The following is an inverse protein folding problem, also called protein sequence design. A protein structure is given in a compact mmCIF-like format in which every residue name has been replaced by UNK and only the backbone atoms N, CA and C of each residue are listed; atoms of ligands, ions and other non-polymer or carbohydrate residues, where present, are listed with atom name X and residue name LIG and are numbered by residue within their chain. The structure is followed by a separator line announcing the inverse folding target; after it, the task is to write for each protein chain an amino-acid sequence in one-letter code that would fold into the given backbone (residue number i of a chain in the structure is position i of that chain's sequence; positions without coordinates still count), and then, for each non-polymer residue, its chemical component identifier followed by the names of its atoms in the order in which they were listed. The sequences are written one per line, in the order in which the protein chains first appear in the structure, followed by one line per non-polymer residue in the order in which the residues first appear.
data_IF_639213802410
#
_entry.id   IF_639213802410
#
_cell.length_a   1.000
_cell.length_b   1.000
_cell.length_c   1.000
_cell.angle_alpha   90.00
_cell.angle_beta   90.00
_cell.angle_gamma   90.00
#
_symmetry.space_group_name_H-M   'P 1'
#
loop_
_entity.id
_entity.type
_entity.pdbx_description
1 polymer ?
#
# COMPACT_ATOMS: atom_id res chain seq x y z
N UNK A 1 9.88 25.54 14.54
CA UNK A 1 9.43 24.21 14.81
C UNK A 1 8.62 23.27 14.28
N UNK A 2 8.74 22.56 13.73
CA UNK A 2 7.30 21.63 13.03
C UNK A 2 6.15 21.40 14.40
N UNK A 3 5.23 21.52 13.94
CA UNK A 3 4.17 21.62 14.98
C UNK A 3 3.63 20.13 15.13
N UNK A 4 3.99 19.72 16.59
CA UNK A 4 3.51 18.47 16.88
C UNK A 4 2.14 17.99 15.94
N UNK A 5 1.80 16.95 15.35
CA UNK A 5 0.49 16.16 15.21
C UNK A 5 0.35 15.29 15.03
N UNK A 6 -0.91 14.23 15.59
CA UNK A 6 -1.64 13.08 15.87
C UNK A 6 -2.44 12.99 15.44
N UNK A 7 -2.39 11.66 14.12
CA UNK A 7 -3.61 11.84 13.76
C UNK A 7 -4.19 10.01 14.11
N UNK A 8 -4.79 9.35 13.87
CA UNK A 8 -4.85 8.18 14.04
C UNK A 8 -6.42 8.16 13.21
N UNK A 9 -6.31 6.95 12.20
CA UNK A 9 -7.71 6.66 11.94
C UNK A 9 -8.21 4.98 11.96
N UNK A 10 -9.30 4.47 11.82
CA UNK A 10 -9.84 3.29 12.17
C UNK A 10 -10.55 3.02 10.76
N UNK A 11 -9.91 1.64 10.50
CA UNK A 11 -10.18 0.96 8.71
C UNK A 11 -11.16 -0.30 9.14
N UNK A 12 -12.52 0.05 8.77
CA UNK A 12 -13.54 -0.71 9.03
C UNK A 12 -13.40 -1.99 7.98
N UNK A 13 -12.68 -1.63 6.92
CA UNK A 13 -12.79 -3.14 6.37
C UNK A 13 -11.77 -3.91 6.74
N UNK A 14 -10.48 -3.09 7.25
CA UNK A 14 -8.94 -4.63 7.91
C UNK A 14 -9.81 -4.68 8.80
N UNK A 15 -10.07 -3.70 10.08
CA UNK A 15 -10.43 -3.97 11.44
C UNK A 15 -9.00 -3.36 11.82
N UNK A 16 -8.21 -2.85 11.29
CA UNK A 16 -6.88 -1.89 11.90
C UNK A 16 -6.96 -0.83 12.18
N UNK A 17 -5.89 -0.06 13.17
CA UNK A 17 -6.02 1.36 13.38
C UNK A 17 -4.66 1.95 13.04
N UNK A 18 -5.00 2.82 11.99
CA UNK A 18 -3.33 3.50 11.31
C UNK A 18 -2.93 5.09 12.28
N UNK A 19 -1.83 5.14 12.65
CA UNK A 19 -1.34 6.40 13.47
C UNK A 19 -0.48 6.71 12.52
N UNK A 20 -0.44 8.14 12.07
CA UNK A 20 0.56 8.95 12.32
C UNK A 20 0.68 9.85 12.65
N UNK A 21 2.28 9.73 13.84
CA UNK A 21 2.37 10.79 14.37
C UNK A 21 3.52 11.80 14.24
N UNK A 22 3.58 13.32 13.75
CA UNK A 22 4.62 14.04 13.18
C UNK A 22 5.12 15.27 14.32
N UNK A 23 6.56 14.93 14.50
CA UNK A 23 7.15 16.23 15.41
C UNK A 23 6.88 15.99 16.57
N UNK A 24 6.98 14.71 16.86
CA UNK A 24 6.96 14.41 18.63
C UNK A 24 7.90 14.38 19.20
N UNK A 25 7.81 15.86 20.28
CA UNK A 25 9.36 15.69 21.41
C UNK A 25 9.07 14.76 22.96
N UNK A 26 8.17 14.60 22.79
CA UNK A 26 7.41 13.95 24.12
C UNK A 26 8.14 12.61 24.17
N UNK A 27 8.33 12.14 25.69
CA UNK A 27 8.69 10.77 26.16
C UNK A 27 7.10 10.02 26.08
N UNK A 28 6.91 8.72 25.55
CA UNK A 28 6.10 7.63 25.82
C UNK A 28 6.42 6.91 27.32
N UNK A 29 5.58 7.12 28.40
CA UNK A 29 5.60 6.03 29.50
C UNK A 29 6.06 4.93 29.03
N UNK A 30 6.24 3.91 30.50
CA UNK A 30 6.08 2.66 30.42
C UNK A 30 4.52 1.98 30.20
N UNK A 31 4.26 1.36 29.12
CA UNK A 31 2.85 1.18 29.17
C UNK A 31 2.70 -0.21 28.00
N UNK A 32 2.04 -0.79 28.10
CA UNK A 32 1.49 -1.88 27.03
C UNK A 32 0.37 -2.00 26.37
N UNK A 33 0.14 -2.84 25.15
CA UNK A 33 -1.03 -2.42 24.38
C UNK A 33 -1.62 -3.82 24.30
N UNK A 34 -3.02 -3.96 24.25
CA UNK A 34 -3.17 -5.25 23.80
C UNK A 34 -3.32 -5.28 21.97
N UNK A 35 -2.95 -4.93 21.50
CA UNK A 35 -2.75 -4.78 19.96
C UNK A 35 -1.34 -5.80 19.58
N UNK A 36 -0.91 -6.15 18.66
CA UNK A 36 0.26 -5.96 17.55
C UNK A 36 0.46 -4.92 17.03
N UNK A 37 1.61 -4.41 17.26
CA UNK A 37 2.07 -2.84 16.88
C UNK A 37 3.31 -3.05 15.35
N UNK A 38 2.75 -2.70 14.88
CA UNK A 38 3.54 -2.29 13.35
C UNK A 38 3.89 -0.89 12.87
N UNK A 39 5.00 -0.95 13.13
CA UNK A 39 5.53 0.88 13.40
C UNK A 39 7.01 0.92 12.24
N UNK A 40 6.68 2.11 11.89
CA UNK A 40 8.18 2.65 10.78
C UNK A 40 8.46 4.30 11.43
N UNK A 41 9.67 3.87 12.04
CA UNK A 41 10.83 5.44 12.18
C UNK A 41 10.57 5.88 10.83
N UNK A 42 10.01 7.38 10.41
CA UNK A 42 10.43 8.03 9.61
C UNK A 42 11.23 9.33 9.74
N UNK A 43 10.93 9.85 11.01
CA UNK A 43 12.39 10.35 11.23
C UNK A 43 12.70 11.01 12.44
N UNK A 44 13.62 11.06 13.48
CA UNK A 44 14.30 11.19 14.54
C UNK A 44 14.68 10.07 15.18
N UNK A 45 15.85 10.20 15.92
CA UNK A 45 15.95 9.04 16.62
C UNK A 45 15.29 8.71 18.53
N UNK A 46 15.43 7.37 19.18
CA UNK A 46 14.56 7.49 20.19
C UNK A 46 15.51 6.17 20.69
N UNK A 47 15.33 6.03 22.28
CA UNK A 47 15.80 5.07 23.06
C UNK A 47 13.96 4.17 23.45
N UNK A 48 14.20 3.41 23.15
CA UNK A 48 13.09 2.48 23.25
C UNK A 48 13.90 1.22 24.14
N UNK A 49 13.26 1.20 25.39
CA UNK A 49 12.88 0.12 26.03
C UNK A 49 11.58 -0.77 25.57
N UNK A 50 12.00 -1.96 25.65
CA UNK A 50 11.09 -3.18 25.10
C UNK A 50 11.45 -4.78 25.53
N UNK A 51 10.88 -5.29 26.78
CA UNK A 51 11.19 -6.67 27.20
C UNK A 51 12.40 -6.58 27.99
N UNK A 52 12.74 -5.75 28.47
CA UNK A 52 13.70 -5.49 29.29
C UNK A 52 15.20 -5.30 28.10
N UNK A 53 15.03 -5.11 27.02
CA UNK A 53 15.87 -4.73 26.02
C UNK A 53 15.94 -3.04 25.30
N UNK A 54 17.56 -2.47 25.34
CA UNK A 54 17.43 -1.16 24.97
C UNK A 54 17.66 -1.30 23.35
N UNK A 55 17.26 -0.45 22.59
CA UNK A 55 17.38 0.17 21.34
C UNK A 55 17.60 1.60 21.06
N UNK A 56 18.33 1.82 20.37
CA UNK A 56 18.35 2.98 19.77
C UNK A 56 17.69 3.00 18.43
N UNK A 57 16.55 3.61 18.24
CA UNK A 57 16.08 3.40 16.51
C UNK A 57 16.56 4.89 16.01
N UNK A 58 16.30 5.13 15.09
CA UNK A 58 16.33 5.73 13.59
C UNK A 58 15.79 5.51 12.80
N UNK A 59 15.82 6.37 11.48
CA UNK A 59 14.90 6.31 10.26
C UNK A 59 15.11 5.71 9.55
N UNK A 60 14.05 4.35 8.66
CA UNK A 60 14.00 3.34 8.68
C UNK A 60 14.16 2.00 9.43
N UNK A 61 13.83 2.08 10.51
CA UNK A 61 13.96 1.14 11.67
C UNK A 61 12.12 0.78 11.69
N UNK A 62 12.32 -0.44 11.56
CA UNK A 62 10.48 -0.69 11.84
C UNK A 62 10.50 -1.55 13.73
N UNK A 63 9.37 -1.27 14.06
CA UNK A 63 9.23 -1.69 15.45
C UNK A 63 8.35 -2.71 14.94
N UNK A 64 8.26 -3.55 16.09
CA UNK A 64 7.36 -4.64 16.58
C UNK A 64 6.97 -5.16 17.70
N UNK A 65 5.50 -4.68 17.87
CA UNK A 65 5.26 -5.67 19.73
C UNK A 65 4.24 -6.25 19.96
N UNK A 66 4.26 -7.00 20.75
CA UNK A 66 2.97 -7.79 20.65
C UNK A 66 1.93 -7.71 21.69
N UNK A 67 1.24 -8.22 21.77
CA UNK A 67 -0.19 -7.99 22.57
C UNK A 67 0.65 -8.18 24.56
N UNK A 68 0.54 -7.13 25.09
CA UNK A 68 1.38 -7.09 26.42
C UNK A 68 2.87 -6.76 26.40
N UNK A 69 3.44 -6.58 25.30
CA UNK A 69 4.93 -5.97 25.39
C UNK A 69 5.04 -4.75 26.12
N UNK A 70 5.66 -5.04 26.91
CA UNK A 70 5.80 -3.64 28.04
C UNK A 70 6.89 -3.26 27.26
N UNK A 71 6.75 -1.60 26.83
CA UNK A 71 7.58 -0.44 26.41
C UNK A 71 7.56 0.93 26.43
N UNK A 72 8.65 1.48 26.56
CA UNK A 72 8.72 2.86 26.95
C UNK A 72 9.73 3.29 26.11
N UNK A 73 9.65 4.91 25.59
CA UNK A 73 9.97 5.71 24.51
C UNK A 73 10.11 6.60 24.56
N UNK A 74 12.02 7.21 24.63
CA UNK A 74 11.94 8.60 25.25
C UNK A 74 12.85 9.37 23.94
N UNK A 75 13.38 10.33 23.57
CA UNK A 75 14.32 11.20 22.11
C UNK A 75 15.87 10.97 22.91
N UNK A 76 16.13 10.19 21.68
CA UNK A 76 17.73 10.52 21.54
C UNK A 76 18.64 11.02 20.82
N UNK A 77 18.07 12.09 20.09
CA UNK A 77 18.73 13.33 19.45
C UNK A 77 18.20 14.55 19.20
N UNK A 78 18.28 15.36 19.47
CA UNK A 78 17.30 16.78 18.93
C UNK A 78 16.18 16.85 17.74
N UNK A 79 16.55 16.01 16.49
CA UNK A 79 14.95 15.72 15.95
C UNK A 79 13.97 15.05 16.57
N UNK A 80 12.81 15.96 15.94
CA UNK A 80 11.52 15.31 16.64
C UNK A 80 11.11 13.89 15.72
N UNK A 81 10.52 13.09 16.44
CA UNK A 81 9.94 11.81 15.86
C UNK A 81 8.99 12.12 14.90
N UNK A 82 8.93 11.54 13.69
CA UNK A 82 8.19 11.22 12.54
C UNK A 82 8.11 9.59 12.96
N UNK A 83 6.63 9.33 13.05
CA UNK A 83 6.03 7.67 13.04
C UNK A 83 5.11 7.18 12.27
N UNK A 84 5.55 6.42 11.73
CA UNK A 84 3.71 5.87 10.82
C UNK A 84 3.86 4.15 12.36
N UNK A 85 2.19 3.89 12.23
CA UNK A 85 2.28 2.60 12.73
C UNK A 85 0.68 2.10 12.43
N UNK A 86 0.40 0.81 12.50
CA UNK A 86 -0.84 0.07 12.96
C UNK A 86 -0.53 -0.70 14.20
N UNK A 87 -1.87 -0.57 14.82
CA UNK A 87 -2.87 -0.93 15.97
C UNK A 87 -3.62 -2.40 14.96
N UNK A 88 -2.98 -3.64 15.15
CA UNK A 88 -3.88 -5.28 15.19
C UNK A 88 -4.52 -5.60 15.90
N UNK A 89 -5.43 -5.85 15.87
CA UNK A 89 -5.96 -6.56 17.25
C UNK A 89 -5.58 -7.92 16.59
N UNK A 90 -6.01 -9.02 18.36
CA UNK A 90 -5.15 -10.36 18.13
C UNK A 90 -6.30 -11.19 16.82
N UNK A 91 -7.34 -10.88 17.14
CA UNK A 91 -8.56 -11.69 15.86
C UNK A 91 -8.15 -11.27 14.49
N UNK A 92 -7.90 -10.33 14.39
CA UNK A 92 -7.33 -9.74 12.99
C UNK A 92 -5.96 -10.10 12.45
N UNK A 93 -5.51 -10.37 13.29
CA UNK A 93 -3.54 -10.66 13.19
C UNK A 93 -3.70 -12.51 13.45
N UNK A 94 -4.77 -13.35 13.89
CA UNK A 94 -4.97 -14.43 13.70
C UNK A 94 -5.36 -14.80 12.49
N UNK A 95 -6.04 -13.96 11.84
CA UNK A 95 -6.96 -14.06 10.49
C UNK A 95 -5.72 -13.95 9.58
N UNK A 96 -5.13 -13.40 9.53
CA UNK A 96 -4.43 -12.56 8.55
C UNK A 96 -2.56 -13.64 8.30
N UNK A 97 -2.61 -13.48 9.85
CA UNK A 97 -1.53 -15.01 9.38
C UNK A 97 -1.96 -16.30 8.83
N UNK A 98 -3.35 -17.04 9.53
CA UNK A 98 -4.09 -17.84 8.61
C UNK A 98 -4.00 -17.84 7.20
N UNK A 99 -4.43 -16.64 6.59
CA UNK A 99 -4.29 -16.83 5.57
C UNK A 99 -3.32 -16.43 4.85
N UNK A 100 -2.56 -15.96 5.15
CA UNK A 100 -1.01 -16.12 4.60
C UNK A 100 0.09 -17.62 4.76
N UNK A 101 -0.27 -18.27 5.84
CA UNK A 101 0.47 -19.48 5.98
C UNK A 101 -0.34 -20.59 6.30
N UNK A 102 -1.33 -20.26 5.96
CA UNK A 102 -2.67 -21.87 5.99
C UNK A 102 -2.88 -22.11 7.40
N UNK A 103 -2.14 -21.81 8.33
CA UNK A 103 -2.29 -22.04 9.88
C UNK A 103 -2.87 -21.15 10.93
N UNK A 104 -3.86 -21.61 11.48
CA UNK A 104 -4.80 -20.54 12.65
C UNK A 104 -3.38 -20.03 13.60
N UNK A 105 -2.70 -19.93 13.73
CA UNK A 105 -1.75 -19.27 15.40
C UNK A 105 -1.49 -18.16 15.00
N UNK A 106 -1.51 -17.21 16.31
CA UNK A 106 -0.90 -16.52 16.19
C UNK A 106 0.42 -15.87 16.03
N UNK A 107 0.88 -15.28 15.26
CA UNK A 107 2.74 -15.17 15.06
C UNK A 107 3.08 -14.71 16.36
N UNK A 108 4.21 -15.68 16.78
CA UNK A 108 5.83 -15.39 17.78
C UNK A 108 6.50 -14.60 17.31
N UNK A 109 6.49 -13.15 16.95
CA UNK A 109 7.84 -12.69 16.43
C UNK A 109 9.37 -12.84 17.71
N UNK A 110 10.29 -13.13 17.00
CA UNK A 110 11.55 -13.16 18.00
C UNK A 110 12.20 -11.99 18.33
N UNK A 111 11.95 -10.91 17.06
CA UNK A 111 12.73 -9.62 17.60
C UNK A 111 11.76 -8.61 17.42
N UNK A 112 12.04 -7.04 18.45
CA UNK A 112 11.03 -5.89 18.00
C UNK A 112 11.47 -4.69 17.59
N UNK A 113 13.14 -5.13 17.33
CA UNK A 113 13.58 -4.07 16.17
C UNK A 113 14.09 -4.26 14.99
N UNK A 114 14.00 -3.94 13.94
CA UNK A 114 14.78 -4.54 12.28
C UNK A 114 14.59 -3.47 11.33
N UNK A 115 15.23 -3.38 10.78
CA UNK A 115 15.28 -3.07 9.28
C UNK A 115 14.97 -4.08 8.05
N UNK A 116 13.84 -3.54 7.33
CA UNK A 116 13.19 -4.33 6.46
C UNK A 116 12.64 -3.34 5.51
N UNK A 117 13.90 -3.01 4.26
CA UNK A 117 12.84 -2.11 3.35
C UNK A 117 11.74 -2.44 2.20
N UNK A 118 11.89 -3.94 2.35
CA UNK A 118 10.72 -4.44 1.48
C UNK A 118 9.74 -4.21 2.19
N UNK A 119 9.25 -4.64 3.50
CA UNK A 119 8.12 -4.18 4.41
C UNK A 119 7.69 -2.61 4.71
N UNK A 120 9.21 -2.02 4.63
CA UNK A 120 8.32 -0.62 5.07
C UNK A 120 7.82 -0.46 3.47
N UNK A 121 7.92 -0.77 2.15
CA UNK A 121 7.49 -0.66 0.84
C UNK A 121 6.19 -1.02 0.86
N UNK A 122 5.82 -2.05 1.62
CA UNK A 122 4.17 -2.49 1.64
C UNK A 122 3.21 -1.27 2.54
N UNK A 123 4.04 -1.09 3.53
CA UNK A 123 3.78 -0.45 5.17
C UNK A 123 3.27 0.83 4.44
N UNK A 124 4.03 1.82 3.77
CA UNK A 124 4.05 3.62 3.60
C UNK A 124 2.93 3.49 3.00
N UNK A 125 2.69 2.83 1.78
CA UNK A 125 1.45 2.96 0.84
C UNK A 125 0.11 2.24 1.85
N UNK A 126 -0.03 1.19 1.96
CA UNK A 126 -0.86 0.78 2.97
C UNK A 126 -1.37 1.89 4.47
N UNK A 127 -0.15 2.51 4.97
CA UNK A 127 -0.53 3.32 5.77
C UNK A 127 -1.18 4.91 4.65
N UNK A 128 -0.99 5.07 3.86
CA UNK A 128 -1.57 6.44 3.09
C UNK A 128 -2.95 5.93 2.97
N UNK A 129 -2.98 4.92 2.05
CA UNK A 129 -4.31 4.51 1.83
C UNK A 129 -5.85 4.34 3.07
N UNK A 130 -5.21 3.72 4.04
CA UNK A 130 -6.05 4.06 5.37
C UNK A 130 -5.79 5.27 5.61
N UNK A 131 -4.99 6.21 5.90
CA UNK A 131 -5.46 7.49 6.05
C UNK A 131 -6.20 8.18 5.51
N UNK A 132 -6.21 8.05 3.81
CA UNK A 132 -7.15 8.64 2.94
C UNK A 132 -8.63 8.22 3.12
N UNK A 133 -8.78 7.32 3.57
CA UNK A 133 -10.08 6.09 3.26
C UNK A 133 -10.14 5.90 1.93
N UNK A 134 -8.98 5.10 1.01
CA UNK A 134 -9.25 4.87 0.27
C UNK A 134 -10.25 3.30 -0.54
N UNK A 135 -10.83 3.30 -1.01
CA UNK A 135 -11.65 1.65 -1.12
C UNK A 135 -10.73 1.13 -1.99
N UNK A 136 -9.96 1.02 -2.27
CA UNK A 136 -9.11 0.00 -3.31
C UNK A 136 -8.69 -1.21 -2.66
N UNK A 137 -8.44 -2.69 -3.40
CA UNK A 137 -8.14 -3.64 -2.83
C UNK A 137 -6.87 -3.82 -2.43
N UNK A 138 -6.08 -2.80 -3.24
CA UNK A 138 -4.67 -2.99 -2.70
C UNK A 138 -4.40 -2.58 -1.25
N UNK A 139 -5.52 -1.96 -0.35
CA UNK A 139 -5.11 -2.06 0.98
C UNK A 139 -5.12 -3.69 1.85
N UNK A 140 -5.58 -4.43 1.22
CA UNK A 140 -5.85 -6.09 1.90
C UNK A 140 -4.39 -6.72 1.14
N UNK A 141 -4.28 -6.22 -0.31
CA UNK A 141 -2.86 -6.59 -0.68
C UNK A 141 -1.60 -6.35 0.40
N UNK A 142 -1.40 -4.77 0.28
CA UNK A 142 -0.08 -4.70 0.88
C UNK A 142 -0.22 -5.00 2.23
N UNK A 143 -1.11 -4.79 3.15
CA UNK A 143 -1.49 -5.92 4.59
C UNK A 143 -1.16 -6.96 4.60
N UNK A 144 -1.54 -8.27 3.29
CA UNK A 144 -1.28 -9.11 3.32
C UNK A 144 0.19 -9.43 3.29
N UNK A 145 1.20 -9.26 2.14
CA UNK A 145 2.37 -8.46 1.85
C UNK A 145 3.05 -8.44 3.29
N UNK A 146 2.72 -6.97 3.75
CA UNK A 146 3.30 -7.34 5.09
C UNK A 146 3.57 -7.57 5.67
N UNK A 147 2.55 -8.61 6.22
CA UNK A 147 2.53 -9.56 7.45
C UNK A 147 3.56 -10.77 7.08
N UNK A 148 3.10 -11.36 5.65
CA UNK A 148 3.95 -12.60 5.12
C UNK A 148 5.32 -12.05 5.27
N UNK A 149 5.67 -11.18 4.80
CA UNK A 149 7.13 -10.41 5.38
C UNK A 149 7.94 -10.51 6.55
N UNK A 150 6.80 -10.12 7.42
CA UNK A 150 7.52 -9.89 8.94
C UNK A 150 7.18 -11.51 9.43
N UNK A 151 6.42 -12.42 9.30
CA UNK A 151 6.37 -13.62 9.80
C UNK A 151 7.65 -14.45 9.22
N UNK A 152 8.13 -14.60 7.97
CA UNK A 152 9.13 -14.95 6.93
C UNK A 152 10.87 -14.27 7.92
N UNK A 153 10.66 -13.05 7.71
CA UNK A 153 11.46 -12.25 9.04
C UNK A 153 11.89 -12.55 10.17
N UNK A 154 11.40 -12.77 10.54
CA UNK A 154 10.76 -12.78 12.98
C UNK A 154 9.72 -13.92 13.21
N UNK A 155 9.51 -14.53 12.51
CA UNK A 155 8.40 -15.43 13.14
C UNK A 155 9.20 -17.17 12.96
N UNK A 156 8.26 -18.00 13.03
CA UNK A 156 8.24 -19.26 12.63
C UNK A 156 8.39 -19.40 11.36
N UNK A 157 9.32 -20.49 11.22
CA UNK A 157 9.56 -20.87 9.46
C UNK A 157 8.28 -21.76 9.04
N UNK A 158 7.69 -21.46 8.36
CA UNK A 158 6.56 -22.48 7.47
C UNK A 158 6.84 -22.66 6.27
N UNK A 159 6.38 -23.41 5.13
CA UNK A 159 6.46 -24.30 4.48
C UNK A 159 5.95 -23.69 3.03
N UNK A 160 6.53 -22.89 2.52
CA UNK A 160 5.91 -22.07 1.37
C UNK A 160 6.19 -22.49 0.01
N UNK A 161 4.86 -23.57 -0.22
CA UNK A 161 4.89 -23.87 -1.17
C UNK A 161 3.89 -22.97 -2.12
N UNK A 162 4.18 -22.63 -3.39
CA UNK A 162 3.35 -21.89 -4.47
C UNK A 162 2.95 -22.71 -5.69
N UNK A 163 1.93 -22.65 -5.93
CA UNK A 163 1.18 -23.73 -6.75
C UNK A 163 1.60 -23.53 -8.41
N UNK A 164 2.02 -24.37 -9.43
CA UNK A 164 1.88 -23.84 -10.75
C UNK A 164 0.18 -23.95 -10.89
N UNK A 165 0.11 -22.12 -11.36
CA UNK A 165 -1.63 -22.02 -11.71
C UNK A 165 -1.47 -20.89 -12.43
N UNK A 166 -0.67 -21.17 -13.71
CA UNK A 166 -0.48 -19.95 -14.75
C UNK A 166 -1.64 -19.87 -15.37
N UNK A 167 -2.71 -20.53 -15.30
CA UNK A 167 -4.08 -20.56 -16.20
C UNK A 167 -4.59 -19.49 -15.81
N UNK A 168 -4.69 -20.00 -13.97
CA UNK A 168 -5.53 -19.21 -12.95
C UNK A 168 -5.18 -17.33 -12.82
N UNK A 169 -3.91 -17.40 -12.83
CA UNK A 169 -3.13 -15.79 -13.06
C UNK A 169 -3.68 -15.14 -14.08
N UNK A 170 -3.46 -15.81 -15.06
CA UNK A 170 -4.43 -15.44 -16.52
C UNK A 170 -5.38 -14.95 -16.65
N UNK A 171 -6.69 -16.07 -15.94
CA UNK A 171 -7.68 -15.85 -15.84
C UNK A 171 -8.45 -14.11 -14.85
N UNK A 172 -7.29 -14.54 -13.94
CA UNK A 172 -7.10 -13.00 -12.90
C UNK A 172 -6.77 -11.65 -14.02
N UNK A 173 -5.76 -11.68 -14.55
CA UNK A 173 -5.53 -10.82 -15.74
C UNK A 173 -6.72 -10.43 -16.37
N UNK A 174 -6.92 -11.13 -17.26
CA UNK A 174 -8.09 -11.23 -18.02
C UNK A 174 -9.49 -10.43 -17.88
N UNK A 175 -9.98 -10.11 -16.35
CA UNK A 175 -10.76 -10.24 -15.93
C UNK A 175 -10.40 -8.90 -15.48
N UNK A 176 -9.31 -7.99 -15.07
CA UNK A 176 -8.79 -7.23 -14.64
C UNK A 176 -9.07 -6.23 -15.75
N UNK A 177 -8.69 -6.71 -17.07
CA UNK A 177 -8.38 -6.41 -18.24
C UNK A 177 -10.03 -5.60 -18.96
N UNK A 178 -10.83 -6.58 -18.42
CA UNK A 178 -12.13 -6.32 -18.62
C UNK A 178 -12.89 -5.30 -17.49
N UNK A 179 -12.85 -5.75 -16.37
CA UNK A 179 -13.64 -4.54 -15.37
C UNK A 179 -12.79 -3.69 -14.57
N UNK A 180 -11.48 -3.25 -15.65
CA UNK A 180 -10.82 -2.31 -15.25
C UNK A 180 -11.32 -0.82 -13.92
N UNK A 181 -12.76 -0.80 -15.31
CA UNK A 181 -13.39 0.36 -14.41
C UNK A 181 -14.66 0.56 -13.67
N UNK A 182 -14.94 -1.09 -13.14
CA UNK A 182 -15.11 -1.43 -12.00
C UNK A 182 -14.47 -1.17 -10.71
N UNK A 183 -15.30 -1.20 -9.76
CA UNK A 183 -14.72 -1.70 -7.99
C UNK A 183 -14.19 -3.10 -8.00
N UNK A 184 -13.01 -3.29 -8.44
CA UNK A 184 -12.91 -4.94 -7.72
C UNK A 184 -12.26 -4.90 -6.55
N UNK A 185 -12.30 -6.46 -5.33
CA UNK A 185 -12.21 -6.83 -4.71
C UNK A 185 -11.46 -7.58 -4.48
N UNK A 186 -10.40 -8.00 -4.01
CA UNK A 186 -9.17 -9.71 -3.48
C UNK A 186 -10.31 -10.90 -3.63
N UNK A 187 -11.29 -10.32 -3.29
CA UNK A 187 -12.42 -11.65 -3.14
C UNK A 187 -12.78 -12.03 -4.56
N UNK A 188 -13.45 -10.68 -5.54
CA UNK A 188 -14.00 -11.34 -6.48
C UNK A 188 -13.00 -11.40 -7.29
N UNK A 189 -11.32 -11.07 -7.58
CA UNK A 189 -10.42 -12.26 -8.09
C UNK A 189 -9.92 -13.20 -7.69
N UNK A 190 -10.27 -13.92 -6.00
CA UNK A 190 -10.12 -15.53 -6.16
C UNK A 190 -11.32 -16.07 -6.14
N UNK A 191 -12.32 -15.08 -6.26
CA UNK A 191 -13.73 -16.26 -6.52
C UNK A 191 -13.62 -16.55 -7.90
N UNK A 192 -13.33 -15.72 -9.24
CA UNK A 192 -13.13 -15.71 -10.39
C UNK A 192 -11.85 -16.85 -10.42
N UNK A 193 -10.80 -16.35 -10.32
CA UNK A 193 -9.21 -17.51 -10.44
C UNK A 193 -9.95 -18.69 -9.60
N UNK A 194 -10.47 -18.99 -8.39
CA UNK A 194 -10.60 -20.20 -8.09
C UNK A 194 -9.69 -20.43 -6.88
N UNK A 195 -8.22 -19.17 -7.02
CA UNK A 195 -7.10 -19.59 -5.40
C UNK A 195 -7.73 -18.62 -4.44
N UNK A 196 -7.13 -19.06 -3.39
CA UNK A 196 -7.12 -18.14 -2.07
C UNK A 196 -6.31 -17.32 -2.52
N UNK A 197 -6.56 -15.91 -1.18
CA UNK A 197 -5.94 -15.00 -1.83
C UNK A 197 -4.35 -14.96 -1.64
N UNK A 198 -3.65 -15.41 -0.42
CA UNK A 198 -2.12 -15.77 -0.50
C UNK A 198 -1.49 -16.34 -1.54
N UNK A 199 -2.51 -17.62 -2.05
CA UNK A 199 -1.92 -18.06 -3.29
C UNK A 199 -2.38 -16.95 -4.40
N UNK A 200 -3.24 -16.89 -4.85
CA UNK A 200 -3.47 -15.82 -5.90
C UNK A 200 -1.99 -14.71 -5.90
N UNK A 201 -2.30 -14.09 -4.60
CA UNK A 201 -0.93 -12.82 -4.43
C UNK A 201 0.14 -13.15 -4.73
N UNK A 202 0.82 -14.39 -4.02
CA UNK A 202 2.21 -15.35 -4.50
C UNK A 202 2.73 -15.74 -5.74
N UNK A 203 1.54 -16.35 -6.35
CA UNK A 203 1.32 -16.75 -7.68
C UNK A 203 1.31 -15.42 -9.01
N UNK A 204 0.40 -15.06 -8.74
CA UNK A 204 0.54 -13.53 -9.50
C UNK A 204 1.78 -12.50 -10.12
N UNK A 205 2.40 -12.42 -8.27
CA UNK A 205 3.62 -11.77 -8.30
C UNK A 205 4.80 -12.92 -8.75
N UNK A 206 5.26 -14.00 -8.57
CA UNK A 206 5.81 -15.05 -9.47
C UNK A 206 5.63 -14.56 -10.65
N UNK A 207 4.30 -14.69 -11.46
CA UNK A 207 4.44 -15.07 -12.96
C UNK A 207 4.42 -13.82 -13.78
N UNK A 208 3.78 -12.57 -12.74
CA UNK A 208 3.82 -11.33 -13.53
C UNK A 208 4.75 -10.78 -12.93
N UNK A 209 5.59 -10.46 -11.94
CA UNK A 209 6.58 -9.55 -11.75
C UNK A 209 5.97 -8.60 -10.80
N UNK A 210 4.53 -8.57 -10.82
CA UNK A 210 4.29 -7.26 -10.20
C UNK A 210 2.75 -7.76 -9.50
N UNK A 211 2.11 -6.83 -8.24
CA UNK A 211 1.29 -7.42 -7.59
C UNK A 211 -0.06 -7.18 -8.21
N UNK A 212 -1.07 -7.77 -8.14
CA UNK A 212 -2.42 -7.92 -8.79
C UNK A 212 -2.62 -5.93 -8.46
N UNK A 213 -2.93 -5.52 -7.79
CA UNK A 213 -3.10 -4.41 -7.61
C UNK A 213 -2.60 -3.48 -8.11
N UNK A 214 -1.38 -3.77 -8.80
CA UNK A 214 -0.68 -2.68 -9.43
C UNK A 214 -0.71 -3.28 -10.71
N UNK A 215 -0.78 -4.48 -11.20
CA UNK A 215 -1.16 -5.04 -12.41
C UNK A 215 -3.14 -4.01 -12.95
N UNK A 216 -4.05 -3.68 -12.31
CA UNK A 216 -4.68 -3.38 -12.68
C UNK A 216 -4.88 -1.87 -12.58
N UNK A 217 -4.00 -1.32 -11.58
CA UNK A 217 -3.24 0.17 -11.67
C UNK A 217 -2.79 0.78 -12.87
N UNK A 218 -1.70 -0.21 -13.61
CA UNK A 218 -0.71 -0.13 -15.06
C UNK A 218 -2.48 -0.43 -15.92
N UNK A 219 -3.00 -1.04 -15.92
CA UNK A 219 -4.27 -1.39 -16.90
C UNK A 219 -5.46 -0.20 -17.16
N UNK A 220 -5.46 0.69 -15.92
CA UNK A 220 -6.22 2.04 -15.61
C UNK A 220 -5.37 2.77 -16.49
N UNK A 221 -4.30 3.11 -16.22
CA UNK A 221 -3.30 4.37 -16.84
C UNK A 221 -3.40 3.94 -18.19
N UNK A 222 -3.67 3.06 -18.57
CA UNK A 222 -3.08 2.43 -19.87
C UNK A 222 -4.53 3.00 -20.77
N UNK A 223 -5.66 2.47 -20.04
CA UNK A 223 -6.64 3.26 -20.61
C UNK A 223 -6.99 5.00 -20.36
N UNK A 224 -6.53 5.31 -19.27
CA UNK A 224 -6.19 6.69 -19.11
C UNK A 224 -5.53 7.54 -20.25
N UNK A 225 -4.41 6.87 -20.63
CA UNK A 225 -4.00 7.47 -21.81
C UNK A 225 -4.23 7.62 -22.98
N UNK A 226 -5.54 6.66 -23.16
CA UNK A 226 -5.89 6.50 -24.37
C UNK A 226 -6.94 7.71 -25.06
N UNK A 227 -7.98 8.22 -23.42
CA UNK A 227 -8.80 8.82 -23.01
C UNK A 227 -8.42 10.30 -23.37
N UNK A 228 -7.41 10.32 -22.56
CA UNK A 228 -6.69 11.85 -22.72
C UNK A 228 -6.35 12.40 -24.07
N UNK A 229 -5.84 10.79 -24.52
CA UNK A 229 -5.44 11.46 -26.50
C UNK A 229 -6.37 11.68 -27.13
N UNK A 230 -7.84 11.05 -26.69
CA UNK A 230 -9.52 11.85 -27.77
C UNK A 230 -9.63 12.86 -26.74
N UNK A 231 -8.71 13.81 -25.90
CA UNK A 231 -9.28 15.22 -25.91
C UNK A 231 -10.02 14.56 -24.47
N UNK A 232 -10.53 13.68 -23.67
CA UNK A 232 -11.53 13.50 -22.19
C UNK A 232 -10.80 14.49 -21.33
N UNK A 233 -11.63 15.17 -20.78
CA UNK A 233 -11.00 15.82 -19.37
C UNK A 233 -10.36 14.95 -18.57
N UNK A 234 -9.30 15.90 -17.90
CA UNK A 234 -8.70 14.04 -16.28
C UNK A 234 -9.64 14.22 -15.45
N UNK A 235 -10.98 14.84 -14.80
CA UNK A 235 -11.95 14.48 -14.33
C UNK A 235 -12.67 13.45 -14.48
N UNK A 236 -13.15 13.45 -16.20
CA UNK A 236 -13.64 12.56 -16.04
C UNK A 236 -13.18 10.91 -16.97
N UNK A 237 -11.76 11.56 -17.00
CA UNK A 237 -10.65 10.45 -17.17
C UNK A 237 -10.64 9.29 -16.09
N UNK A 238 -10.46 10.31 -14.73
CA UNK A 238 -10.86 9.77 -13.72
C UNK A 238 -11.92 8.28 -13.25
N UNK A 239 -13.08 8.85 -13.61
CA UNK A 239 -14.19 8.58 -13.27
C UNK A 239 -14.48 6.99 -14.40
N UNK A 240 -13.95 7.39 -15.55
CA UNK A 240 -13.94 6.24 -16.86
C UNK A 240 -12.73 5.02 -16.60
N UNK A 241 -12.25 5.87 -15.24
CA UNK A 241 -10.88 4.21 -15.60
C UNK A 241 -10.58 3.98 -14.22
N UNK A 242 -12.30 4.03 -13.35
CA UNK A 242 -12.18 3.50 -11.90
C UNK A 242 -11.38 3.87 -11.20
N UNK A 243 -10.70 4.93 -10.85
CA UNK A 243 -10.36 5.68 -10.36
C UNK A 243 -10.90 6.44 -9.20
N UNK A 244 -10.94 6.26 -7.50
CA UNK A 244 -11.69 6.34 -6.48
C UNK A 244 -11.63 8.13 -6.57
N UNK A 245 -10.79 8.56 -6.91
CA UNK A 245 -11.10 10.50 -6.84
C UNK A 245 -10.40 10.56 -7.91
N UNK A 246 -10.17 11.91 -8.12
CA UNK A 246 -8.79 12.80 -9.37
C UNK A 246 -8.34 12.79 -8.56
N UNK A 247 -7.58 13.17 -7.43
CA UNK A 247 -6.35 13.37 -6.62
C UNK A 247 -5.39 12.10 -6.61
N UNK A 248 -6.31 11.23 -6.49
CA UNK A 248 -5.50 9.82 -6.28
C UNK A 248 -5.01 9.12 -7.44
N UNK A 249 -6.12 9.47 -8.69
CA UNK A 249 -5.71 9.67 -10.25
C UNK A 249 -4.49 10.42 -10.74
N UNK A 250 -4.46 12.36 -10.61
CA UNK A 250 -3.60 12.65 -10.63
C UNK A 250 -2.07 12.32 -10.01
N UNK A 251 -1.73 12.10 -9.18
CA UNK A 251 -0.91 11.83 -8.47
C UNK A 251 -0.43 10.56 -8.38
N UNK A 252 -0.84 8.92 -9.42
CA UNK A 252 -0.55 8.26 -9.52
C UNK A 252 -0.29 8.05 -11.27
N UNK A 253 -0.65 8.69 -11.74
CA UNK A 253 -0.53 8.87 -13.40
C UNK A 253 0.41 9.55 -13.52
N UNK A 254 0.88 11.08 -12.58
CA UNK A 254 2.15 11.89 -12.32
C UNK A 254 3.07 10.79 -12.03
N UNK A 255 3.07 10.05 -11.53
CA UNK A 255 4.69 9.35 -10.80
C UNK A 255 4.77 8.10 -12.01
N UNK A 256 3.85 7.84 -12.36
CA UNK A 256 4.11 6.99 -13.74
C UNK A 256 4.24 7.22 -15.08
N UNK A 257 3.59 8.32 -15.65
CA UNK A 257 4.11 8.86 -16.27
C UNK A 257 5.03 9.97 -16.90
N UNK A 258 5.15 10.90 -15.47
CA UNK A 258 6.06 12.27 -15.60
C UNK A 258 6.01 13.40 -15.55
N UNK A 259 4.30 13.38 -16.21
CA UNK A 259 3.57 14.91 -16.30
C UNK A 259 2.07 14.04 -15.95
N UNK A 260 1.42 15.50 -15.07
CA UNK A 260 0.27 15.63 -15.06
C UNK A 260 -0.96 15.07 -16.01
N UNK A 261 -2.08 14.52 -15.69
CA UNK A 261 -3.33 14.41 -16.76
C UNK A 261 -3.75 15.38 -17.48
N UNK A 262 -3.68 16.66 -17.25
CA UNK A 262 -3.71 17.91 -17.66
C UNK A 262 -3.01 18.19 -19.00
N UNK A 263 -1.27 17.99 -18.49
CA UNK A 263 -0.42 18.20 -19.58
C UNK A 263 -0.08 17.12 -20.05
N UNK A 264 -0.38 16.11 -20.09
CA UNK A 264 -0.41 15.09 -21.56
C UNK A 264 -1.63 15.28 -22.09
N UNK A 265 -2.67 15.44 -21.84
CA UNK A 265 -3.49 16.18 -22.62
C UNK A 265 -3.54 16.85 -23.78
N UNK A 266 -3.19 17.69 -22.82
CA UNK A 266 -2.55 19.43 -24.05
C UNK A 266 -1.83 19.23 -24.78
N UNK A 267 -0.52 17.88 -24.79
CA UNK A 267 0.30 17.98 -26.30
C UNK A 267 -0.28 17.19 -27.27
N UNK A 268 -1.62 16.24 -26.76
CA UNK A 268 -2.50 15.71 -28.06
C UNK A 268 -3.54 16.59 -28.73
N UNK A 269 -3.87 17.68 -27.96
CA UNK A 269 -4.98 18.77 -28.68
C UNK A 269 -4.35 19.70 -29.25
N UNK A 270 -2.96 20.38 -28.74
CA UNK A 270 -2.15 21.09 -29.95
C UNK A 270 -1.46 20.63 -31.44
N UNK A 271 -1.49 19.45 -31.09
CA UNK A 271 -0.82 18.30 -32.44
C UNK A 271 -2.02 18.54 -33.46
N UNK A 272 -3.22 18.27 -32.65
CA UNK A 272 -4.42 18.09 -33.64
C UNK A 272 -4.83 19.56 -34.30
N UNK A 273 -4.89 20.58 -33.50
CA UNK A 273 -4.68 21.90 -34.07
C UNK A 273 -4.12 22.54 -35.24
N UNK A 274 -2.52 21.91 -34.82
CA UNK A 274 -1.75 22.23 -36.05
C UNK A 274 -1.92 20.95 -37.14
N UNK A 275 -2.17 20.08 -36.95
CA UNK A 275 -2.82 18.97 -38.33
C UNK A 275 -3.88 19.81 -38.82
N UNK A 276 -4.87 20.31 -38.39
CA UNK A 276 -6.41 20.75 -38.52
C UNK A 276 -6.11 22.14 -39.78
N UNK A 277 -5.08 23.18 -38.90
CA UNK A 277 -4.45 24.07 -39.94
C UNK A 277 -3.54 23.82 -40.84
N UNK A 278 -3.18 22.84 -40.83
CA UNK A 278 -1.90 22.31 -41.93
C UNK A 278 -3.01 21.79 -43.54
N UNK A 279 -4.21 21.32 -43.29
CA UNK A 279 -5.02 20.95 -43.75
C UNK A 279 -6.23 21.57 -44.51
N UNK A 280 -6.51 22.78 -43.99
CA UNK A 280 -7.51 23.79 -43.76
C UNK A 280 -6.69 25.02 -45.18
N UNK A 281 -5.21 25.16 -45.24
CA UNK A 281 -4.68 26.03 -45.64
C UNK A 281 -3.97 25.12 -47.60
N UNK A 282 -4.75 24.35 -47.82
CA UNK A 282 -4.52 23.09 -48.79
C UNK A 282 -5.88 23.51 -49.89
N UNK A 283 -6.36 24.28 -49.41
CA UNK A 283 -8.18 24.22 -50.49
C UNK A 283 -8.33 25.83 -50.91
N UNK A 284 -7.47 27.01 -50.89
CA UNK A 284 -7.19 28.11 -50.97
C UNK A 284 -5.92 28.19 -52.33
N UNK A 285 -5.66 27.53 -53.12
CA UNK A 285 -5.02 27.99 -54.29
C UNK A 285 -5.71 27.31 -55.68
#
# INVERSE_FOLDING_TARGET
MKKETRTIVYDDELGIEAYRLEGIVQPFPNHFLEYYVIGLIESGERFLSCRNQDYRLKPGDMVLFHPGDNHACRQAGEAPLDYRAFNIPKEVMLRLAGEVTGVQKLPGFSVNVFVNEEAACYLRPLHEMVMTGSGEFGKEENLLFLILLLIRHSGQPFEECIPECPDEVEKACAFMQRHFAEPISLDRLCNFSGLSKSTLLRAFTKYIGITPYRYLETVRIGEAKKLLEAGVPPVETAIQTGFSDQSHFTNYFSSFIGLTPGAYREIFLKSKITDARAKGGANEE
#
